data_IF_563559939056
#
_entry.id   IF_563559939056
#
_cell.length_a   1.000
_cell.length_b   1.000
_cell.length_c   1.000
_cell.angle_alpha   90.00
_cell.angle_beta   90.00
_cell.angle_gamma   90.00
#
_symmetry.space_group_name_H-M   'P 1'
#
loop_
_entity.id
_entity.type
_entity.pdbx_description
1 polymer ?
#
# COMPACT_ATOMS: atom_id res chain seq x y z
N UNK A 1 26.57 48.67 2.30
CA UNK A 1 26.24 47.68 2.80
C UNK A 1 27.49 45.97 2.17
N UNK A 2 27.91 46.02 2.87
CA UNK A 2 28.68 44.84 2.53
C UNK A 2 28.36 43.33 3.02
N UNK A 3 28.49 42.88 1.40
CA UNK A 3 27.39 41.82 1.41
C UNK A 3 28.26 40.17 1.91
N UNK A 4 27.78 40.05 2.86
CA UNK A 4 28.08 38.63 3.80
C UNK A 4 28.62 37.20 2.41
N UNK A 5 29.79 36.85 2.13
CA UNK A 5 29.73 35.63 1.46
C UNK A 5 29.27 34.12 2.40
N UNK A 6 28.12 33.58 1.23
CA UNK A 6 27.33 32.57 1.92
C UNK A 6 28.23 31.50 1.93
N UNK A 7 28.46 31.00 3.30
CA UNK A 7 29.63 30.02 3.87
C UNK A 7 28.61 29.01 3.57
N UNK A 8 29.10 27.96 2.28
CA UNK A 8 28.24 26.84 1.89
C UNK A 8 29.03 25.89 3.18
N UNK A 9 28.03 25.45 4.31
CA UNK A 9 28.47 24.52 5.24
C UNK A 9 27.98 23.19 4.36
N UNK A 10 28.64 22.17 4.09
CA UNK A 10 28.59 20.90 3.25
C UNK A 10 27.81 20.22 4.13
N UNK A 11 26.31 19.85 4.77
CA UNK A 11 25.23 19.31 5.51
C UNK A 11 25.95 17.64 5.02
N UNK A 12 26.76 17.45 5.69
CA UNK A 12 26.73 15.73 5.78
C UNK A 12 25.51 14.95 6.50
N UNK A 13 24.56 15.51 5.90
CA UNK A 13 23.23 14.65 6.11
C UNK A 13 23.05 13.30 5.44
N UNK A 14 23.28 12.15 6.36
CA UNK A 14 22.98 10.60 6.17
C UNK A 14 22.01 10.65 5.40
N UNK A 15 21.71 9.99 4.08
CA UNK A 15 20.43 10.34 3.34
C UNK A 15 19.49 9.22 3.95
N UNK A 16 18.44 9.89 5.03
CA UNK A 16 17.13 9.21 5.43
C UNK A 16 17.12 7.68 4.66
N UNK A 17 17.24 6.74 5.42
CA UNK A 17 16.80 5.51 4.20
C UNK A 17 15.20 5.55 4.04
N UNK A 18 14.63 5.18 2.87
CA UNK A 18 13.20 4.65 2.80
C UNK A 18 12.85 4.39 3.43
N UNK A 19 11.91 4.48 4.51
CA UNK A 19 10.93 3.97 5.29
C UNK A 19 9.46 3.28 3.95
N UNK A 20 9.51 2.20 4.16
CA UNK A 20 7.97 1.25 3.28
C UNK A 20 6.85 1.77 4.12
N UNK A 21 6.04 1.90 3.81
CA UNK A 21 4.40 2.41 4.93
C UNK A 21 3.14 1.48 3.67
N UNK A 22 2.46 0.05 4.71
CA UNK A 22 1.96 -0.40 4.35
C UNK A 22 0.52 0.40 3.46
N UNK A 23 -0.03 -0.43 2.61
CA UNK A 23 -1.60 0.07 2.08
C UNK A 23 -2.42 0.04 3.56
N UNK A 24 -2.43 -0.05 4.10
CA UNK A 24 -3.69 -0.14 5.24
C UNK A 24 -2.98 0.91 6.15
N UNK A 25 -1.92 1.20 6.21
CA UNK A 25 -1.43 2.41 7.04
C UNK A 25 -1.70 3.99 5.82
N UNK A 26 -1.74 3.79 4.97
CA UNK A 26 -2.21 4.73 4.00
C UNK A 26 -3.64 5.13 3.92
N UNK A 27 -4.13 4.10 4.34
CA UNK A 27 -6.02 4.46 4.22
C UNK A 27 -6.18 4.85 5.04
N UNK A 28 -5.48 4.75 6.58
CA UNK A 28 -5.76 5.10 7.80
C UNK A 28 -5.80 6.95 8.09
N UNK A 29 -4.42 6.60 7.62
CA UNK A 29 -4.22 8.12 7.37
C UNK A 29 -5.15 8.93 6.45
N UNK A 30 -5.40 8.91 4.98
CA UNK A 30 -6.50 9.29 4.59
C UNK A 30 -7.96 9.16 5.31
N UNK A 31 -7.77 8.36 6.17
CA UNK A 31 -9.18 8.29 6.42
C UNK A 31 -9.16 9.48 7.88
N UNK A 32 -8.71 9.24 8.70
CA UNK A 32 -7.99 10.40 9.71
C UNK A 32 -7.97 11.96 8.96
N UNK A 33 -7.35 12.34 8.63
CA UNK A 33 -7.25 13.21 7.34
C UNK A 33 -8.85 13.69 7.10
N UNK A 34 -9.25 12.92 6.25
CA UNK A 34 -10.70 13.82 6.07
C UNK A 34 -11.84 13.34 7.15
N UNK A 35 -11.25 12.99 8.47
CA UNK A 35 -12.02 13.05 9.70
C UNK A 35 -12.00 14.50 10.12
N UNK A 36 -10.75 15.32 10.06
CA UNK A 36 -10.31 16.64 10.23
C UNK A 36 -9.19 16.56 10.95
N UNK A 37 -8.70 15.50 11.37
CA UNK A 37 -7.51 15.63 12.01
C UNK A 37 -6.06 16.01 12.03
N UNK A 38 -5.38 16.69 12.42
CA UNK A 38 -4.40 17.24 11.70
C UNK A 38 -3.17 16.67 11.45
N UNK A 39 -2.68 17.17 9.90
CA UNK A 39 -1.56 15.72 9.82
C UNK A 39 -0.31 15.45 10.90
N UNK A 40 0.23 16.86 11.49
CA UNK A 40 1.16 15.99 12.84
C UNK A 40 0.61 15.34 13.43
N UNK A 41 -0.71 15.44 14.28
CA UNK A 41 -1.08 14.62 15.05
C UNK A 41 -1.34 12.93 14.52
N UNK A 42 -1.79 12.91 13.09
CA UNK A 42 -1.90 11.79 12.56
C UNK A 42 0.16 11.31 12.63
N UNK A 43 1.00 12.03 12.01
CA UNK A 43 2.48 11.53 11.96
C UNK A 43 2.85 11.23 13.52
N UNK A 44 2.35 11.89 14.40
CA UNK A 44 2.92 11.35 15.88
C UNK A 44 2.20 10.07 15.90
N UNK A 45 1.06 9.66 15.99
CA UNK A 45 0.18 8.31 15.84
C UNK A 45 0.91 7.18 15.10
N UNK A 46 1.18 7.30 13.74
CA UNK A 46 1.95 6.51 13.14
C UNK A 46 3.86 6.62 13.11
N UNK A 47 4.29 7.53 13.81
CA UNK A 47 5.72 7.41 13.60
C UNK A 47 6.22 7.95 12.46
N UNK A 48 5.34 9.06 11.82
CA UNK A 48 5.61 9.39 10.33
C UNK A 48 6.02 11.13 10.39
N UNK A 49 7.00 11.25 9.83
CA UNK A 49 7.11 12.68 9.34
C UNK A 49 5.81 13.76 8.86
N UNK A 50 5.70 14.67 8.81
CA UNK A 50 4.51 15.43 8.78
C UNK A 50 4.55 15.71 7.49
N UNK A 51 5.36 15.97 6.78
CA UNK A 51 5.95 15.97 5.24
C UNK A 51 5.32 14.27 4.54
N UNK A 52 5.85 13.16 5.07
CA UNK A 52 5.19 12.08 4.54
C UNK A 52 3.67 11.62 4.50
N UNK A 53 3.27 12.40 5.74
CA UNK A 53 1.45 12.41 5.92
C UNK A 53 1.18 12.81 4.52
N UNK A 54 1.45 14.43 4.81
CA UNK A 54 0.89 14.99 3.70
C UNK A 54 1.36 14.80 1.96
N UNK A 55 2.51 14.24 1.83
CA UNK A 55 2.89 13.19 0.41
C UNK A 55 1.31 12.03 0.16
N UNK A 56 1.25 11.28 1.29
CA UNK A 56 0.19 10.66 1.12
C UNK A 56 -1.35 11.33 1.17
N UNK A 57 -1.74 12.01 1.96
CA UNK A 57 -2.70 12.49 1.63
C UNK A 57 -2.91 13.19 -0.22
N UNK A 58 -2.07 13.92 -0.57
CA UNK A 58 -1.78 14.62 -1.52
C UNK A 58 -2.04 13.33 -3.02
N UNK A 59 -1.36 12.11 -2.59
CA UNK A 59 -2.12 10.72 -3.31
C UNK A 59 -3.24 10.29 -3.12
N UNK A 60 -3.76 10.79 -2.28
CA UNK A 60 -4.74 10.00 -1.89
C UNK A 60 -5.92 9.19 -2.64
N UNK A 61 -6.07 10.05 -3.81
CA UNK A 61 -6.80 9.09 -4.94
C UNK A 61 -6.25 8.06 -5.88
N UNK A 62 -5.08 8.05 -6.04
CA UNK A 62 -4.34 6.99 -6.35
C UNK A 62 -4.33 5.84 -5.42
N UNK A 63 -4.29 5.99 -4.16
CA UNK A 63 -4.08 5.03 -2.58
C UNK A 63 -5.47 4.33 -3.18
N UNK A 64 -6.49 5.08 -2.87
CA UNK A 64 -8.02 4.40 -3.08
C UNK A 64 -8.10 3.59 -4.16
N UNK A 65 -7.99 4.19 -5.37
CA UNK A 65 -8.17 3.36 -6.97
C UNK A 65 -6.97 2.02 -6.88
N UNK A 66 -5.85 2.39 -5.84
CA UNK A 66 -4.85 1.15 -6.07
C UNK A 66 -5.81 -0.06 -4.81
N UNK A 67 -6.52 0.77 -3.91
CA UNK A 67 -7.35 -0.37 -2.90
C UNK A 67 -8.24 -0.75 -3.21
N UNK A 68 -9.38 -0.38 -4.42
CA UNK A 68 -10.56 -0.41 -5.18
C UNK A 68 -10.15 -1.50 -5.64
N UNK A 69 -8.83 -1.42 -6.60
CA UNK A 69 -8.49 -2.62 -7.97
C UNK A 69 -7.37 -4.04 -7.34
N UNK A 70 -6.79 -3.75 -5.87
CA UNK A 70 -5.93 -4.73 -5.17
C UNK A 70 -7.38 -5.70 -4.05
N UNK A 71 -8.07 -6.23 -5.29
CA UNK A 71 -8.76 -7.37 -4.50
C UNK A 71 -7.57 -8.52 -4.00
N UNK A 72 -8.45 -8.89 -2.90
CA UNK A 72 -6.99 -9.36 -2.22
C UNK A 72 -6.58 -11.07 -2.90
N UNK A 73 -5.36 -11.43 -2.94
CA UNK A 73 -4.77 -12.26 -3.74
C UNK A 73 -5.11 -13.40 -3.58
N UNK A 74 -5.91 -14.00 -2.46
CA UNK A 74 -7.21 -15.18 -2.23
C UNK A 74 -8.48 -14.89 -3.14
N UNK A 75 -8.69 -13.97 -3.50
CA UNK A 75 -9.64 -13.99 -4.58
C UNK A 75 -9.39 -14.44 -5.85
N UNK A 76 -7.83 -15.16 -6.42
CA UNK A 76 -8.26 -15.69 -7.43
C UNK A 76 -8.19 -17.20 -7.46
N UNK A 77 -9.83 -16.63 -7.59
CA UNK A 77 -10.97 -18.33 -7.84
C UNK A 77 -10.05 -18.22 -9.38
N UNK A 78 -9.62 -19.38 -9.49
CA UNK A 78 -9.27 -19.55 -10.96
C UNK A 78 -10.34 -20.65 -11.46
N UNK A 79 -11.67 -19.42 -12.15
CA UNK A 79 -13.01 -19.78 -12.87
C UNK A 79 -12.46 -20.27 -14.29
N UNK A 80 -11.53 -21.10 -14.31
CA UNK A 80 -11.59 -22.46 -15.67
C UNK A 80 -13.08 -22.77 -15.54
N UNK A 81 -13.60 -23.04 -16.35
CA UNK A 81 -14.91 -23.53 -16.68
C UNK A 81 -14.18 -24.95 -16.70
N UNK A 82 -14.54 -25.86 -15.38
CA UNK A 82 -14.39 -27.29 -15.64
C UNK A 82 -15.43 -27.73 -16.41
N UNK A 83 -14.82 -28.12 -17.58
CA UNK A 83 -15.83 -29.12 -18.84
C UNK A 83 -16.13 -30.28 -17.82
N UNK A 84 -17.41 -30.23 -18.43
CA UNK A 84 -18.00 -31.65 -18.11
C UNK A 84 -17.04 -32.89 -18.18
N UNK A 85 -16.38 -32.69 -19.18
CA UNK A 85 -15.45 -34.01 -19.50
C UNK A 85 -14.76 -34.20 -18.67
N UNK A 86 -13.55 -33.01 -18.28
CA UNK A 86 -12.53 -33.08 -17.51
C UNK A 86 -13.11 -33.40 -15.94
N UNK A 87 -14.48 -33.41 -15.79
CA UNK A 87 -15.46 -33.44 -14.20
C UNK A 87 -15.63 -35.08 -14.77
N UNK A 88 -16.19 -35.88 -15.24
CA UNK A 88 -16.33 -36.93 -15.49
C UNK A 88 -14.94 -38.04 -15.63
N UNK A 89 -14.17 -37.82 -16.49
CA UNK A 89 -12.66 -38.03 -16.17
C UNK A 89 -12.17 -38.07 -14.56
N UNK A 90 -11.97 -37.02 -14.24
CA UNK A 90 -11.71 -36.82 -12.62
C UNK A 90 -12.52 -37.42 -12.10
N UNK A 91 -13.74 -37.82 -11.96
CA UNK A 91 -14.59 -38.99 -10.92
C UNK A 91 -14.69 -40.37 -11.29
N UNK A 92 -14.37 -40.29 -12.46
CA UNK A 92 -13.63 -42.36 -13.01
C UNK A 92 -12.10 -42.34 -12.46
N UNK A 93 -11.08 -41.14 -12.63
CA UNK A 93 -9.52 -41.45 -11.49
C UNK A 93 -10.08 -41.72 -10.21
N UNK A 94 -10.92 -41.09 -9.56
CA UNK A 94 -11.07 -40.82 -8.14
C UNK A 94 -11.65 -42.09 -8.00
N UNK A 95 -13.18 -42.80 -8.64
CA UNK A 95 -12.98 -44.57 -8.03
C UNK A 95 -11.87 -45.89 -8.75
N UNK A 96 -10.58 -45.17 -9.41
CA UNK A 96 -9.71 -46.16 -9.51
C UNK A 96 -8.76 -46.26 -8.26
N UNK A 97 -8.99 -44.75 -7.90
CA UNK A 97 -7.67 -44.70 -6.88
C UNK A 97 -7.84 -45.49 -5.41
N UNK A 98 -9.36 -45.38 -5.37
CA UNK A 98 -10.10 -45.43 -4.14
C UNK A 98 -10.29 -47.34 -3.74
N UNK A 99 -9.90 -47.96 -5.04
CA UNK A 99 -10.39 -49.14 -4.63
C UNK A 99 -8.33 -50.22 -4.70
#
# INVERSE_FOLDING_TARGET
MPKQPATKTPSNVAKRSRVAVTLEVKLDIIKRHEHGEGTSVIGHVHGLASSTVHSIVKSANKIKELAGSATPLTATKVTRFRDAEMESMERMLSTWIDD
#
